data_IF_524389680774
#
_entry.id   IF_524389680774
#
_cell.length_a   1.000
_cell.length_b   1.000
_cell.length_c   1.000
_cell.angle_alpha   90.00
_cell.angle_beta   90.00
_cell.angle_gamma   90.00
#
_symmetry.space_group_name_H-M   'P 1'
#
loop_
_entity.id
_entity.type
_entity.pdbx_description
1 polymer ?
#
# COMPACT_ATOMS: atom_id res chain seq x y z
N UNK A 1 21.14 -43.68 -10.29
CA UNK A 1 22.01 -45.12 -9.83
C UNK A 1 22.49 -45.28 -10.97
N UNK A 2 23.70 -44.93 -11.25
CA UNK A 2 24.47 -45.38 -12.69
C UNK A 2 25.98 -45.35 -11.45
N UNK A 3 26.85 -46.44 -11.28
CA UNK A 3 27.57 -46.46 -10.95
C UNK A 3 28.81 -45.18 -11.39
N UNK A 4 29.59 -44.19 -9.96
CA UNK A 4 30.29 -43.48 -10.67
C UNK A 4 31.61 -43.91 -11.12
N UNK A 5 31.47 -44.82 -12.24
CA UNK A 5 32.87 -45.14 -12.83
C UNK A 5 33.98 -44.30 -13.55
N UNK A 6 34.60 -44.11 -12.78
CA UNK A 6 35.48 -43.40 -13.49
C UNK A 6 36.30 -43.79 -15.40
N UNK A 7 35.88 -42.35 -15.73
CA UNK A 7 36.36 -42.66 -17.55
C UNK A 7 37.58 -43.01 -17.00
N UNK A 8 37.96 -44.45 -16.97
CA UNK A 8 39.30 -45.20 -17.86
C UNK A 8 39.57 -45.56 -18.94
N UNK A 9 39.09 -44.36 -20.00
CA UNK A 9 39.06 -44.95 -21.90
C UNK A 9 40.62 -44.19 -22.43
N UNK A 10 41.53 -44.97 -22.53
CA UNK A 10 42.81 -44.28 -22.70
C UNK A 10 43.10 -44.87 -24.48
N UNK A 11 43.38 -43.43 -24.85
CA UNK A 11 44.13 -44.07 -26.47
C UNK A 11 45.15 -44.01 -26.44
N UNK A 12 46.02 -44.90 -27.04
CA UNK A 12 47.42 -44.68 -27.53
C UNK A 12 47.93 -44.90 -29.00
N UNK A 13 48.61 -43.44 -29.61
CA UNK A 13 48.96 -43.34 -30.63
C UNK A 13 50.29 -43.23 -30.70
N UNK A 14 50.90 -44.36 -31.60
CA UNK A 14 51.71 -44.26 -31.82
C UNK A 14 52.57 -45.75 -33.09
N UNK A 15 53.58 -45.31 -34.18
CA UNK A 15 53.79 -46.13 -35.44
C UNK A 15 54.16 -47.37 -35.40
N UNK A 16 54.67 -47.86 -34.27
CA UNK A 16 55.23 -48.98 -33.68
C UNK A 16 54.44 -49.62 -32.70
N UNK A 17 53.99 -50.97 -33.77
CA UNK A 17 53.46 -51.74 -32.47
C UNK A 17 53.61 -52.49 -31.49
N UNK A 18 55.02 -52.70 -31.10
CA UNK A 18 55.22 -53.15 -30.05
C UNK A 18 55.45 -52.00 -28.34
N UNK A 19 55.22 -50.95 -28.75
CA UNK A 19 54.57 -49.79 -27.99
C UNK A 19 53.30 -49.90 -27.54
N UNK A 20 52.34 -50.14 -28.27
CA UNK A 20 51.04 -50.67 -27.90
C UNK A 20 50.59 -51.78 -27.40
N UNK A 21 51.70 -53.06 -27.22
CA UNK A 21 51.79 -54.17 -26.43
C UNK A 21 52.07 -53.67 -25.21
N UNK A 22 53.33 -52.72 -25.15
CA UNK A 22 53.91 -52.04 -23.83
C UNK A 22 52.73 -51.51 -22.84
N UNK A 23 52.37 -51.02 -23.61
CA UNK A 23 51.13 -49.61 -23.03
C UNK A 23 49.88 -50.97 -22.48
N UNK A 24 49.72 -51.66 -23.31
CA UNK A 24 48.56 -52.30 -23.03
C UNK A 24 48.99 -53.37 -21.90
N UNK A 25 50.24 -54.06 -21.27
CA UNK A 25 50.87 -54.53 -20.44
C UNK A 25 50.84 -53.85 -19.12
N UNK A 26 51.04 -52.63 -19.55
CA UNK A 26 51.49 -51.28 -17.92
C UNK A 26 49.96 -50.91 -17.66
N UNK A 27 49.03 -50.67 -18.47
CA UNK A 27 47.62 -50.23 -18.16
C UNK A 27 46.30 -51.24 -18.39
N UNK A 28 46.51 -52.25 -18.80
CA UNK A 28 45.88 -53.77 -19.03
C UNK A 28 46.79 -54.65 -17.62
N UNK A 29 46.57 -54.74 -16.55
CA UNK A 29 47.02 -55.88 -15.51
C UNK A 29 46.18 -57.26 -15.77
N UNK A 30 47.73 -57.91 -16.36
CA UNK A 30 47.54 -59.55 -16.47
C UNK A 30 46.99 -59.92 -15.67
N UNK A 31 46.17 -60.89 -15.56
CA UNK A 31 45.20 -61.79 -14.64
C UNK A 31 46.48 -62.95 -14.46
N UNK A 32 47.57 -63.09 -14.83
CA UNK A 32 48.80 -64.49 -13.96
C UNK A 32 49.43 -63.05 -12.73
N UNK A 33 49.53 -61.85 -12.50
CA UNK A 33 49.80 -61.11 -11.40
C UNK A 33 49.11 -61.79 -10.29
N UNK A 34 47.74 -61.48 -10.44
CA UNK A 34 46.38 -61.54 -9.61
C UNK A 34 46.62 -63.10 -8.64
N UNK A 35 47.65 -64.31 -9.51
CA UNK A 35 47.55 -65.85 -9.03
C UNK A 35 48.77 -65.39 -8.29
N UNK A 36 50.15 -64.86 -8.48
CA UNK A 36 51.57 -64.31 -7.52
C UNK A 36 50.79 -63.81 -6.86
N UNK A 37 49.98 -62.96 -6.69
CA UNK A 37 49.88 -61.93 -5.24
C UNK A 37 48.98 -62.25 -4.40
N UNK A 38 47.72 -63.64 -4.93
CA UNK A 38 47.21 -63.91 -3.88
C UNK A 38 47.95 -65.27 -3.73
N UNK A 39 49.50 -66.28 -4.47
CA UNK A 39 50.47 -66.99 -3.54
C UNK A 39 50.84 -66.14 -2.74
N UNK A 40 51.59 -64.85 -2.83
CA UNK A 40 52.32 -64.40 -1.93
C UNK A 40 51.35 -63.63 -0.70
N UNK A 41 50.21 -63.76 -0.81
CA UNK A 41 49.46 -63.26 0.17
C UNK A 41 49.41 -64.13 1.37
N UNK A 42 49.41 -65.59 0.92
CA UNK A 42 48.76 -66.90 1.20
C UNK A 42 50.16 -67.02 2.45
N UNK A 43 51.47 -66.76 1.85
CA UNK A 43 52.88 -66.92 2.20
C UNK A 43 53.22 -65.99 2.88
N UNK A 44 52.68 -65.00 2.94
CA UNK A 44 53.43 -63.73 4.13
C UNK A 44 52.73 -63.04 4.90
N UNK A 45 51.45 -63.42 4.57
CA UNK A 45 50.19 -62.63 5.89
C UNK A 45 50.14 -61.23 6.02
N UNK A 46 50.87 -59.89 5.09
CA UNK A 46 50.43 -58.82 4.92
C UNK A 46 50.76 -58.57 3.31
N UNK A 47 49.77 -58.14 2.86
CA UNK A 47 49.74 -57.48 1.78
C UNK A 47 48.29 -56.55 1.88
N UNK A 48 49.40 -54.94 2.20
CA UNK A 48 48.37 -53.57 1.89
C UNK A 48 47.48 -53.85 0.60
N UNK A 49 46.36 -54.07 0.82
CA UNK A 49 45.28 -53.73 -0.49
C UNK A 49 45.83 -52.24 -1.38
N UNK A 50 46.55 -52.09 -2.00
CA UNK A 50 46.55 -51.25 -3.20
C UNK A 50 45.38 -51.49 -3.66
N UNK A 51 44.30 -50.93 -3.46
CA UNK A 51 43.03 -50.87 -4.19
C UNK A 51 43.04 -51.17 -5.86
N UNK A 52 43.32 -52.56 -6.36
CA UNK A 52 42.98 -53.11 -7.63
C UNK A 52 42.23 -51.43 -8.06
N UNK A 53 42.79 -50.70 -9.17
CA UNK A 53 42.09 -49.92 -10.44
C UNK A 53 41.80 -50.85 -11.25
N UNK A 54 40.33 -50.79 -11.38
CA UNK A 54 39.96 -51.33 -12.51
C UNK A 54 40.48 -50.84 -13.58
N UNK A 55 40.88 -52.26 -14.64
CA UNK A 55 41.85 -52.23 -15.84
C UNK A 55 41.42 -51.03 -16.88
N UNK A 56 42.56 -50.33 -16.77
CA UNK A 56 42.48 -49.53 -18.36
C UNK A 56 41.65 -50.03 -19.44
N UNK A 57 40.79 -49.57 -20.23
CA UNK A 57 40.63 -49.67 -21.68
C UNK A 57 41.15 -48.94 -22.29
N UNK A 58 42.43 -49.44 -23.04
CA UNK A 58 43.65 -49.36 -23.79
C UNK A 58 42.91 -49.48 -25.29
N UNK A 59 42.64 -48.44 -26.15
CA UNK A 59 42.14 -48.90 -27.53
C UNK A 59 43.36 -48.18 -28.32
N UNK A 60 44.05 -48.49 -29.25
CA UNK A 60 45.67 -47.98 -30.06
C UNK A 60 45.49 -47.81 -32.10
N UNK A 61 45.99 -46.73 -31.74
CA UNK A 61 46.01 -46.17 -33.26
C UNK A 61 47.16 -46.56 -34.05
N UNK A 62 47.70 -46.88 -35.01
CA UNK A 62 49.34 -46.66 -35.78
C UNK A 62 49.43 -45.57 -36.22
N UNK A 63 48.32 -44.55 -36.41
CA UNK A 63 48.22 -42.88 -37.39
C UNK A 63 47.29 -42.41 -36.57
N UNK A 64 47.67 -41.20 -36.68
CA UNK A 64 47.15 -39.97 -35.81
C UNK A 64 45.67 -39.88 -37.00
N UNK A 65 45.44 -39.97 -37.93
CA UNK A 65 43.96 -40.23 -38.81
C UNK A 65 43.40 -41.18 -37.75
N UNK A 66 43.85 -42.25 -37.64
CA UNK A 66 43.42 -43.61 -37.27
C UNK A 66 42.81 -43.06 -35.62
N UNK A 67 43.37 -42.54 -35.50
CA UNK A 67 43.19 -41.69 -33.61
C UNK A 67 41.71 -40.68 -33.69
N UNK A 68 42.16 -40.23 -34.77
CA UNK A 68 40.71 -39.38 -34.84
C UNK A 68 39.23 -39.91 -35.04
N UNK A 69 39.42 -40.73 -35.79
CA UNK A 69 38.44 -41.45 -36.46
C UNK A 69 37.24 -42.18 -34.99
N UNK A 70 38.67 -42.51 -34.37
CA UNK A 70 38.37 -43.05 -32.83
C UNK A 70 37.91 -42.58 -31.62
N UNK A 71 38.12 -41.00 -32.10
CA UNK A 71 37.81 -39.97 -31.12
C UNK A 71 36.40 -39.76 -31.29
N UNK A 72 36.24 -39.60 -32.52
CA UNK A 72 34.82 -39.19 -32.91
C UNK A 72 33.87 -40.46 -33.38
N UNK A 73 33.88 -41.65 -33.04
CA UNK A 73 33.10 -42.39 -32.87
C UNK A 73 32.89 -42.89 -31.24
N UNK A 74 34.12 -42.46 -30.73
CA UNK A 74 33.97 -42.78 -28.96
C UNK A 74 33.06 -41.63 -28.89
N UNK A 75 33.12 -40.20 -29.33
CA UNK A 75 31.90 -38.69 -28.78
C UNK A 75 30.87 -39.22 -29.29
N UNK A 76 30.95 -39.78 -30.04
CA UNK A 76 29.16 -39.98 -31.18
C UNK A 76 28.68 -40.55 -30.82
N UNK A 77 28.89 -41.84 -29.88
CA UNK A 77 28.77 -43.58 -28.87
C UNK A 77 28.60 -43.12 -27.27
N UNK A 78 28.81 -41.78 -27.13
CA UNK A 78 28.77 -41.12 -25.75
C UNK A 78 29.73 -41.37 -24.58
N UNK A 79 30.86 -42.23 -25.30
CA UNK A 79 32.13 -42.76 -24.03
C UNK A 79 33.58 -42.48 -24.84
N UNK A 80 33.66 -41.32 -24.34
CA UNK A 80 35.04 -40.57 -24.54
C UNK A 80 36.34 -40.84 -24.30
N UNK A 81 37.36 -40.46 -24.87
CA UNK A 81 38.77 -41.02 -24.19
C UNK A 81 38.90 -39.60 -23.16
N UNK A 82 38.89 -40.29 -22.07
CA UNK A 82 39.95 -39.22 -21.05
C UNK A 82 40.95 -38.45 -21.18
N UNK A 83 42.15 -39.71 -21.65
CA UNK A 83 43.44 -39.59 -22.04
C UNK A 83 43.92 -40.24 -23.29
N UNK A 84 44.90 -39.54 -24.12
CA UNK A 84 45.76 -40.05 -24.98
C UNK A 84 46.91 -39.57 -24.53
N UNK A 85 47.72 -41.07 -25.10
CA UNK A 85 49.36 -40.70 -25.20
C UNK A 85 49.50 -40.84 -26.84
N UNK A 86 50.51 -39.39 -27.05
CA UNK A 86 50.78 -39.88 -28.69
C UNK A 86 52.17 -39.55 -28.44
N UNK A 87 52.59 -40.37 -29.11
CA UNK A 87 53.84 -40.14 -29.64
C UNK A 87 54.48 -38.86 -31.06
N UNK A 88 55.38 -38.36 -30.93
CA UNK A 88 55.78 -37.38 -31.81
C UNK A 88 56.17 -37.34 -33.02
N UNK A 89 56.69 -38.83 -34.22
CA UNK A 89 57.36 -39.13 -34.75
C UNK A 89 56.44 -40.32 -35.55
N UNK A 90 55.28 -40.17 -35.85
CA UNK A 90 54.26 -41.29 -36.96
C UNK A 90 54.99 -41.03 -38.80
N UNK A 91 55.86 -41.77 -38.99
CA UNK A 91 55.85 -40.95 -40.64
C UNK A 91 54.83 -42.80 -41.06
N UNK A 92 54.46 -42.41 -42.60
CA UNK A 92 54.12 -41.56 -43.50
C UNK A 92 52.92 -39.84 -43.35
N UNK A 93 52.31 -40.82 -42.17
CA UNK A 93 51.41 -39.63 -41.64
C UNK A 93 51.36 -38.17 -40.96
N UNK A 94 50.20 -38.02 -40.18
CA UNK A 94 50.47 -36.82 -38.95
C UNK A 94 51.18 -37.36 -37.92
N UNK A 95 52.36 -36.26 -37.88
CA UNK A 95 53.07 -36.34 -36.72
C UNK A 95 52.13 -35.58 -35.01
N UNK A 96 52.65 -35.97 -34.24
CA UNK A 96 52.29 -36.25 -32.85
C UNK A 96 51.51 -34.99 -32.94
N UNK A 97 52.08 -33.59 -33.44
CA UNK A 97 51.57 -32.90 -32.94
C UNK A 97 50.12 -31.95 -33.63
N UNK A 98 50.11 -32.32 -35.03
CA UNK A 98 49.39 -32.21 -35.91
C UNK A 98 47.33 -33.43 -35.30
N UNK A 99 48.43 -34.33 -35.20
CA UNK A 99 47.35 -35.56 -33.86
C UNK A 99 46.68 -34.76 -33.17
N UNK A 100 47.30 -33.98 -31.82
CA UNK A 100 46.71 -33.64 -31.09
C UNK A 100 46.34 -32.35 -31.19
N UNK A 101 46.08 -31.13 -32.03
CA UNK A 101 45.19 -30.08 -32.66
C UNK A 101 43.89 -30.94 -32.99
N UNK A 102 44.05 -31.93 -34.35
CA UNK A 102 42.76 -32.86 -34.01
C UNK A 102 42.12 -33.56 -33.07
N UNK A 103 42.78 -33.73 -32.27
CA UNK A 103 42.20 -34.58 -31.47
C UNK A 103 41.54 -33.72 -30.43
N UNK A 104 41.90 -32.09 -30.04
CA UNK A 104 41.38 -31.41 -29.25
C UNK A 104 40.21 -30.52 -30.13
N UNK A 105 40.47 -30.56 -31.06
CA UNK A 105 39.42 -30.08 -32.29
C UNK A 105 37.96 -30.76 -31.97
N UNK A 106 38.23 -32.16 -32.22
CA UNK A 106 37.18 -33.39 -31.49
C UNK A 106 36.76 -33.09 -30.10
N UNK A 107 37.17 -33.64 -29.61
CA UNK A 107 37.23 -33.62 -28.17
C UNK A 107 38.43 -32.27 -27.25
N UNK A 108 37.93 -31.41 -26.89
CA UNK A 108 38.60 -30.28 -26.47
C UNK A 108 38.99 -30.59 -24.81
N UNK A 109 38.12 -31.95 -24.09
CA UNK A 109 38.57 -32.29 -22.55
C UNK A 109 38.95 -33.06 -22.18
N UNK A 110 39.31 -33.89 -23.57
CA UNK A 110 40.45 -35.22 -23.63
C UNK A 110 41.95 -34.46 -22.27
N UNK A 111 42.65 -35.04 -22.07
CA UNK A 111 44.11 -35.00 -21.88
C UNK A 111 44.90 -35.73 -22.51
N UNK A 112 46.02 -35.08 -22.53
CA UNK A 112 47.30 -35.49 -23.60
C UNK A 112 48.18 -35.81 -23.13
N UNK A 113 48.87 -36.71 -23.20
CA UNK A 113 50.44 -37.06 -22.95
C UNK A 113 51.39 -37.02 -24.39
N UNK A 114 52.39 -36.32 -24.36
CA UNK A 114 53.08 -36.30 -25.39
C UNK A 114 54.58 -37.62 -25.05
N UNK A 115 54.38 -38.25 -26.13
CA UNK A 115 55.61 -39.45 -25.93
C UNK A 115 56.72 -39.04 -26.53
N UNK A 116 58.27 -38.91 -26.21
CA UNK A 116 58.98 -38.02 -27.26
C UNK A 116 60.21 -38.97 -26.69
N UNK A 117 61.26 -38.98 -27.48
CA UNK A 117 62.83 -39.18 -27.55
C UNK A 117 63.75 -37.81 -27.02
N UNK A 118 64.91 -37.72 -26.75
CA UNK A 118 65.59 -36.71 -26.00
C UNK A 118 65.98 -35.93 -27.68
N UNK A 119 65.64 -35.96 -28.57
CA UNK A 119 66.33 -35.34 -29.62
C UNK A 119 65.10 -34.88 -31.14
N UNK A 120 63.31 -34.57 -30.12
CA UNK A 120 62.46 -34.44 -31.06
C UNK A 120 62.10 -32.72 -30.78
N UNK A 121 61.65 -32.20 -31.52
CA UNK A 121 61.48 -30.44 -31.54
C UNK A 121 61.75 -29.65 -30.07
N UNK A 122 62.52 -28.53 -30.27
CA UNK A 122 62.44 -27.84 -29.56
C UNK A 122 60.83 -27.10 -28.54
N UNK A 123 60.97 -27.31 -27.77
CA UNK A 123 59.58 -26.82 -26.54
C UNK A 123 59.15 -25.45 -27.16
N UNK A 124 59.61 -24.37 -27.17
CA UNK A 124 59.43 -23.33 -28.26
C UNK A 124 57.57 -23.62 -29.08
N UNK A 125 58.72 -24.66 -30.32
CA UNK A 125 57.61 -25.03 -30.93
C UNK A 125 56.10 -25.27 -30.55
N UNK A 126 56.31 -25.74 -29.72
CA UNK A 126 55.28 -27.30 -29.18
C UNK A 126 54.03 -25.97 -28.25
N UNK A 127 54.65 -24.66 -27.70
CA UNK A 127 54.35 -24.19 -27.00
C UNK A 127 53.07 -22.88 -28.40
N UNK A 128 53.92 -22.77 -28.99
CA UNK A 128 53.19 -21.87 -29.81
C UNK A 128 52.41 -22.19 -30.79
N UNK A 129 52.43 -23.34 -31.34
CA UNK A 129 51.33 -24.06 -32.08
C UNK A 129 50.17 -24.91 -31.27
N UNK A 130 50.24 -25.25 -30.06
CA UNK A 130 49.12 -25.95 -29.36
C UNK A 130 48.73 -25.09 -28.14
N UNK A 131 49.32 -23.59 -27.61
CA UNK A 131 48.81 -22.48 -26.88
C UNK A 131 48.67 -22.63 -25.05
N UNK A 132 47.69 -24.29 -24.97
CA UNK A 132 47.29 -24.70 -23.27
C UNK A 132 48.69 -25.68 -23.01
N UNK A 133 48.64 -25.28 -22.11
CA UNK A 133 49.89 -26.27 -21.61
C UNK A 133 49.66 -27.13 -20.36
N UNK A 134 48.03 -26.79 -19.60
CA UNK A 134 47.33 -27.62 -18.28
C UNK A 134 47.14 -29.17 -19.16
N UNK A 135 46.84 -29.44 -20.38
CA UNK A 135 46.41 -30.63 -20.76
C UNK A 135 47.32 -31.32 -21.16
N UNK A 136 48.20 -31.08 -21.36
CA UNK A 136 49.86 -31.32 -21.81
C UNK A 136 50.95 -31.64 -21.02
N UNK A 137 50.94 -33.63 -20.91
CA UNK A 137 52.24 -34.00 -19.99
C UNK A 137 53.43 -34.31 -21.13
N UNK A 138 54.29 -34.65 -20.88
CA UNK A 138 55.46 -35.14 -21.37
C UNK A 138 55.37 -36.30 -20.74
N UNK A 139 56.02 -37.58 -21.91
CA UNK A 139 56.59 -38.89 -21.12
C UNK A 139 57.71 -39.46 -22.10
N UNK A 140 58.86 -39.33 -21.42
CA UNK A 140 60.24 -39.34 -22.14
C UNK A 140 60.48 -40.95 -22.39
N UNK A 141 61.04 -41.40 -23.72
CA UNK A 141 61.34 -42.57 -24.36
C UNK A 141 62.74 -43.23 -24.00
N UNK A 142 62.93 -44.26 -23.41
CA UNK A 142 62.49 -45.37 -22.93
C UNK A 142 61.35 -45.10 -21.98
N UNK A 143 59.82 -45.48 -22.04
CA UNK A 143 59.10 -45.08 -20.84
C UNK A 143 59.61 -46.06 -19.66
N UNK A 144 59.13 -45.58 -18.70
CA UNK A 144 58.75 -46.20 -17.10
C UNK A 144 57.72 -46.38 -17.00
N UNK A 145 57.19 -47.83 -16.54
CA UNK A 145 55.49 -48.47 -16.70
C UNK A 145 55.08 -47.46 -15.58
N UNK A 146 55.90 -47.70 -14.39
CA UNK A 146 55.26 -46.85 -13.30
C UNK A 146 54.58 -45.37 -13.56
N UNK A 147 55.39 -44.26 -14.46
CA UNK A 147 55.82 -43.07 -14.56
C UNK A 147 54.34 -42.83 -15.64
N UNK A 148 53.97 -43.71 -16.35
CA UNK A 148 52.78 -44.17 -17.77
C UNK A 148 51.63 -44.29 -16.92
N UNK A 149 51.65 -45.17 -16.23
CA UNK A 149 50.59 -45.80 -14.91
C UNK A 149 50.04 -44.26 -14.41
N UNK A 150 51.05 -44.04 -13.58
CA UNK A 150 50.63 -42.54 -12.58
C UNK A 150 50.08 -41.46 -13.59
N UNK A 151 50.73 -41.31 -14.63
CA UNK A 151 49.95 -40.14 -15.39
C UNK A 151 48.56 -40.30 -15.82
N UNK A 152 48.87 -41.59 -16.26
CA UNK A 152 46.66 -42.12 -17.00
C UNK A 152 45.97 -42.10 -15.73
N UNK A 153 46.52 -42.70 -14.75
CA UNK A 153 45.45 -42.84 -13.66
C UNK A 153 45.10 -41.02 -12.84
N UNK A 154 46.10 -40.34 -13.13
CA UNK A 154 45.92 -38.52 -12.41
C UNK A 154 44.88 -38.05 -13.26
N UNK A 155 45.60 -38.11 -14.66
CA UNK A 155 44.77 -37.78 -15.90
C UNK A 155 43.24 -37.97 -16.17
N UNK A 156 42.95 -39.47 -15.67
CA UNK A 156 41.78 -39.73 -15.57
C UNK A 156 40.93 -39.36 -14.67
N UNK A 157 41.46 -38.72 -13.51
CA UNK A 157 40.83 -38.06 -12.44
C UNK A 157 40.59 -37.00 -12.89
N UNK A 158 41.31 -36.12 -13.29
CA UNK A 158 41.51 -34.75 -13.63
C UNK A 158 40.09 -34.36 -14.98
N UNK A 159 40.44 -35.18 -15.33
CA UNK A 159 39.25 -35.18 -16.70
C UNK A 159 37.48 -35.80 -15.81
N UNK A 160 37.45 -36.60 -15.19
CA UNK A 160 36.05 -37.13 -14.23
C UNK A 160 35.99 -35.89 -13.38
N UNK A 161 36.40 -35.10 -12.92
CA UNK A 161 36.61 -33.86 -11.66
C UNK A 161 35.63 -32.78 -13.04
N UNK A 162 36.62 -32.44 -13.95
CA UNK A 162 36.12 -31.30 -14.95
C UNK A 162 34.72 -31.92 -15.38
N UNK A 163 34.94 -32.77 -15.88
CA UNK A 163 33.25 -32.94 -16.24
C UNK A 163 32.07 -32.53 -15.18
N UNK A 164 31.86 -33.04 -14.07
CA UNK A 164 31.68 -33.32 -12.89
C UNK A 164 31.30 -31.72 -12.57
N UNK A 165 32.30 -30.94 -12.29
CA UNK A 165 32.23 -29.56 -11.85
C UNK A 165 31.25 -28.48 -13.25
N UNK A 166 31.88 -29.39 -14.59
CA UNK A 166 30.74 -29.05 -15.68
C UNK A 166 29.23 -29.19 -15.41
N UNK A 167 29.16 -30.46 -15.22
CA UNK A 167 27.32 -30.60 -15.24
C UNK A 167 26.68 -29.86 -13.52
N UNK A 168 27.69 -30.05 -12.40
CA UNK A 168 26.71 -28.99 -11.46
C UNK A 168 27.04 -27.28 -11.97
N UNK A 169 27.78 -26.96 -12.61
CA UNK A 169 27.65 -25.68 -13.02
C UNK A 169 25.96 -25.55 -14.18
N UNK A 170 26.08 -26.45 -15.16
CA UNK A 170 24.65 -26.17 -15.59
C UNK A 170 23.27 -26.78 -15.13
N UNK A 171 23.34 -27.47 -14.37
CA UNK A 171 22.47 -27.79 -13.14
C UNK A 171 21.94 -26.66 -12.04
N UNK A 172 22.96 -26.06 -11.77
CA UNK A 172 23.06 -24.85 -10.94
C UNK A 172 22.08 -23.41 -11.53
N UNK A 173 23.27 -23.47 -12.47
CA UNK A 173 22.39 -22.41 -13.43
C UNK A 173 20.94 -22.75 -13.87
N UNK A 174 20.70 -23.74 -14.21
CA UNK A 174 19.27 -24.21 -14.41
C UNK A 174 18.05 -23.83 -13.05
N UNK A 175 18.62 -24.26 -12.12
CA UNK A 175 17.92 -24.46 -10.62
C UNK A 175 17.88 -22.61 -10.94
N UNK A 176 18.22 -21.88 -10.79
CA UNK A 176 18.99 -20.51 -10.88
C UNK A 176 18.09 -19.77 -12.06
N UNK A 177 17.61 -20.08 -13.24
CA UNK A 177 17.19 -19.85 -13.83
C UNK A 177 15.45 -20.32 -13.68
N UNK A 178 14.93 -21.17 -13.07
CA UNK A 178 13.87 -21.33 -12.86
C UNK A 178 13.02 -20.92 -11.65
N UNK A 179 13.95 -20.73 -10.39
CA UNK A 179 13.54 -19.58 -9.99
C UNK A 179 13.64 -18.13 -9.40
N UNK A 180 14.46 -18.03 -10.48
CA UNK A 180 14.46 -16.43 -11.33
C UNK A 180 12.59 -16.25 -11.68
N UNK A 181 12.49 -17.39 -13.00
CA UNK A 181 11.50 -16.85 -13.37
C UNK A 181 10.30 -17.28 -12.64
N UNK A 182 10.10 -17.76 -11.51
CA UNK A 182 8.82 -18.25 -10.19
C UNK A 182 8.96 -16.47 -9.56
N UNK A 183 9.59 -16.39 -8.44
CA UNK A 183 10.26 -15.14 -8.28
C UNK A 183 9.46 -13.96 -9.37
N UNK A 184 9.83 -13.78 -10.61
CA UNK A 184 9.37 -12.38 -11.39
C UNK A 184 7.78 -12.72 -11.59
N UNK A 185 7.39 -13.85 -11.72
CA UNK A 185 5.47 -14.16 -11.40
C UNK A 185 5.08 -13.82 -10.09
N UNK A 186 5.39 -13.94 -9.30
CA UNK A 186 5.18 -13.91 -7.75
C UNK A 186 5.44 -11.97 -7.46
N UNK A 187 6.16 -11.77 -7.78
CA UNK A 187 6.47 -10.16 -7.65
C UNK A 187 5.36 -9.19 -8.51
N UNK A 188 5.15 -10.14 -10.20
CA UNK A 188 3.75 -9.34 -10.77
C UNK A 188 2.84 -9.77 -9.96
N UNK A 189 2.69 -10.62 -9.94
CA UNK A 189 1.21 -10.98 -9.32
C UNK A 189 1.11 -10.02 -8.31
N UNK A 190 2.20 -9.80 -7.00
CA UNK A 190 2.06 -9.06 -5.99
C UNK A 190 2.28 -7.40 -6.33
N UNK A 191 2.57 -7.04 -7.61
CA UNK A 191 2.32 -5.84 -8.31
C UNK A 191 0.68 -5.63 -8.39
N UNK A 192 0.05 -6.16 -9.58
CA UNK A 192 -0.96 -6.02 -9.85
C UNK A 192 -1.53 -6.37 -8.28
N UNK A 193 -2.11 -7.06 -7.60
CA UNK A 193 -2.81 -6.86 -6.01
C UNK A 193 -2.76 -5.93 -5.29
N UNK A 194 -1.49 -5.23 -5.37
CA UNK A 194 -1.36 -3.84 -5.26
C UNK A 194 -2.02 -2.99 -5.94
N UNK A 195 -1.72 -3.05 -7.22
CA UNK A 195 -2.49 -1.70 -7.84
C UNK A 195 -3.90 -1.72 -7.84
N UNK A 196 -4.55 -3.74 -7.87
CA UNK A 196 -6.06 -3.35 -7.42
C UNK A 196 -6.27 -2.76 -6.41
N UNK A 197 -5.92 -3.01 -5.14
CA UNK A 197 -6.03 -2.79 -3.96
C UNK A 197 -5.78 -1.01 -3.50
N UNK A 198 -4.66 -0.70 -4.38
CA UNK A 198 -5.07 0.98 -4.20
C UNK A 198 -6.19 1.53 -4.79
N UNK A 199 -6.87 1.03 -5.95
CA UNK A 199 -7.80 1.35 -6.77
C UNK A 199 -8.93 1.42 -6.02
N UNK A 200 -9.24 0.38 -5.37
CA UNK A 200 -10.01 0.64 -3.94
C UNK A 200 -10.36 1.09 -3.11
N UNK A 201 -9.27 1.53 -2.39
CA UNK A 201 -8.69 2.51 -1.43
C UNK A 201 -8.96 3.38 -1.59
N UNK A 202 -9.03 4.04 -3.32
CA UNK A 202 -9.50 5.37 -3.44
C UNK A 202 -10.88 5.62 -3.77
N UNK A 203 -11.67 4.50 -4.11
CA UNK A 203 -12.97 4.67 -4.70
C UNK A 203 -13.72 4.15 -3.25
N UNK A 204 -12.77 3.83 -1.90
CA UNK A 204 -13.70 4.08 -0.74
C UNK A 204 -13.58 5.39 -0.34
N UNK A 205 -12.31 5.87 -0.21
CA UNK A 205 -12.30 7.25 0.24
C UNK A 205 -13.30 8.31 -0.79
N UNK A 206 -13.49 8.33 -1.87
CA UNK A 206 -14.51 9.05 -2.70
C UNK A 206 -15.89 8.71 -2.13
N UNK A 207 -15.89 7.26 -1.97
CA UNK A 207 -17.70 7.24 -1.50
C UNK A 207 -17.84 7.71 -0.09
N UNK A 208 -17.13 7.09 0.76
CA UNK A 208 -16.76 8.40 2.33
C UNK A 208 -17.35 9.97 2.44
N UNK A 209 -16.54 10.26 1.44
CA UNK A 209 -16.53 11.93 0.90
C UNK A 209 -18.00 12.44 0.65
N UNK A 210 -18.36 11.64 -0.19
CA UNK A 210 -20.01 12.08 -0.71
C UNK A 210 -20.97 11.92 0.19
N UNK A 211 -20.82 10.71 1.14
CA UNK A 211 -22.20 10.20 2.25
C UNK A 211 -21.86 11.14 3.86
N UNK A 212 -20.73 11.81 3.62
CA UNK A 212 -20.36 13.04 4.63
C UNK A 212 -21.16 14.17 4.29
N UNK A 213 -21.05 14.39 2.88
CA UNK A 213 -21.43 15.72 2.03
C UNK A 213 -23.24 15.39 2.04
N UNK A 214 -23.62 14.25 1.56
CA UNK A 214 -24.79 13.88 1.93
C UNK A 214 -25.66 13.79 3.32
N UNK A 215 -24.89 13.31 4.61
CA UNK A 215 -25.71 13.55 5.75
C UNK A 215 -25.59 14.87 6.07
N UNK A 216 -24.39 15.45 6.24
CA UNK A 216 -24.77 16.94 6.23
C UNK A 216 -25.61 17.72 5.42
N UNK A 217 -25.90 17.32 4.45
CA UNK A 217 -26.82 18.59 4.04
C UNK A 217 -28.63 18.20 3.81
N UNK A 218 -28.63 16.38 4.07
CA UNK A 218 -29.65 15.95 4.85
C UNK A 218 -30.21 16.59 6.46
N UNK A 219 -28.90 16.79 6.93
CA UNK A 219 -28.84 17.07 8.39
C UNK A 219 -29.43 19.00 8.80
N UNK A 220 -28.80 19.48 7.32
CA UNK A 220 -29.04 20.74 7.19
C UNK A 220 -30.91 21.11 6.91
N UNK A 221 -31.23 19.92 5.79
CA UNK A 221 -32.61 19.92 5.29
C UNK A 221 -33.36 19.32 6.40
N UNK A 222 -32.87 18.39 7.74
CA UNK A 222 -33.76 18.14 8.84
C UNK A 222 -33.83 19.12 10.00
N UNK A 223 -32.76 20.29 10.29
CA UNK A 223 -33.16 20.59 11.54
C UNK A 223 -33.50 22.57 10.73
N UNK A 224 -33.02 22.91 8.97
CA UNK A 224 -33.34 24.50 8.86
C UNK A 224 -34.71 24.60 8.36
N UNK A 225 -35.01 25.60 8.39
CA UNK A 225 -36.27 26.43 7.84
C UNK A 225 -35.42 26.91 6.25
N UNK A 226 -36.14 26.67 5.43
CA UNK A 226 -35.31 26.38 3.78
C UNK A 226 -35.49 28.33 3.51
N UNK A 227 -36.81 28.71 4.43
CA UNK A 227 -36.61 30.24 3.40
C UNK A 227 -35.79 30.96 4.75
N UNK A 228 -35.95 30.61 5.71
CA UNK A 228 -35.14 31.66 6.72
C UNK A 228 -33.10 30.98 6.94
N UNK A 229 -33.12 30.10 7.22
CA UNK A 229 -32.33 29.19 7.60
C UNK A 229 -31.81 29.83 9.11
N UNK A 230 -32.52 29.60 9.80
CA UNK A 230 -32.94 29.41 11.37
C UNK A 230 -33.24 27.91 11.70
N UNK A 231 -33.58 27.58 12.26
CA UNK A 231 -33.49 26.46 12.79
C UNK A 231 -35.59 26.11 12.57
N UNK A 232 -35.51 24.98 12.39
CA UNK A 232 -36.84 25.05 12.03
C UNK A 232 -37.47 24.34 13.21
N UNK A 233 -38.45 24.29 13.75
CA UNK A 233 -39.50 24.20 14.65
C UNK A 233 -39.36 23.31 16.10
N UNK A 234 -38.92 22.27 14.85
CA UNK A 234 -38.43 20.66 15.46
C UNK A 234 -37.09 20.38 15.92
N UNK A 235 -35.98 20.86 15.11
CA UNK A 235 -34.99 21.38 15.69
C UNK A 235 -34.33 22.41 16.90
N UNK A 236 -34.90 23.52 17.04
CA UNK A 236 -35.20 24.45 17.50
C UNK A 236 -35.32 23.52 19.26
N UNK A 237 -36.90 22.94 19.45
CA UNK A 237 -37.48 22.49 20.42
C UNK A 237 -36.81 21.56 21.15
N UNK A 238 -36.51 20.51 20.25
CA UNK A 238 -35.03 19.61 20.19
C UNK A 238 -33.85 20.04 21.33
N UNK A 239 -33.29 21.34 21.07
CA UNK A 239 -32.39 21.78 21.32
C UNK A 239 -32.93 22.34 22.87
N UNK A 240 -34.17 23.37 22.57
CA UNK A 240 -34.46 23.64 23.81
C UNK A 240 -35.09 22.89 24.80
N UNK A 241 -35.50 21.73 24.85
CA UNK A 241 -36.01 20.54 26.24
C UNK A 241 -34.86 20.03 26.34
N UNK A 242 -33.14 19.97 25.71
CA UNK A 242 -32.01 19.64 26.25
C UNK A 242 -31.26 20.73 27.39
N UNK A 243 -31.83 22.40 26.92
CA UNK A 243 -31.08 23.58 27.54
C UNK A 243 -32.18 23.50 29.04
N UNK A 244 -33.38 23.28 28.82
CA UNK A 244 -34.56 23.67 29.60
C UNK A 244 -33.98 22.37 30.84
N UNK A 245 -33.56 21.38 30.41
CA UNK A 245 -33.07 20.20 31.80
C UNK A 245 -31.92 20.63 32.13
N UNK A 246 -30.94 21.05 31.70
CA UNK A 246 -29.91 21.06 31.55
C UNK A 246 -30.06 22.73 32.99
N UNK A 247 -30.61 23.50 32.68
CA UNK A 247 -31.05 24.82 33.50
C UNK A 247 -31.61 24.22 34.82
N UNK A 248 -32.43 23.52 34.59
CA UNK A 248 -32.87 23.10 35.65
C UNK A 248 -32.13 22.14 36.60
N UNK A 249 -31.40 21.33 36.40
CA UNK A 249 -30.60 20.31 37.13
C UNK A 249 -29.67 21.37 37.75
N UNK A 250 -28.86 21.92 37.11
CA UNK A 250 -27.28 23.01 37.71
C UNK A 250 -28.01 24.43 37.96
N UNK A 251 -29.17 24.82 38.19
CA UNK A 251 -30.09 25.90 38.65
C UNK A 251 -29.52 26.75 37.96
N UNK A 252 -28.71 26.74 36.80
CA UNK A 252 -28.77 27.86 35.87
C UNK A 252 -30.09 28.94 35.20
N UNK A 253 -29.65 30.02 34.56
CA UNK A 253 -30.68 30.86 34.23
C UNK A 253 -31.06 30.40 32.58
N UNK A 254 -32.05 30.85 32.20
CA UNK A 254 -32.14 30.64 31.00
C UNK A 254 -34.06 31.38 30.18
N UNK A 255 -33.78 31.84 29.58
CA UNK A 255 -34.78 33.15 29.06
C UNK A 255 -35.38 32.47 27.47
N UNK A 256 -36.42 32.61 27.47
CA UNK A 256 -37.16 32.28 26.26
C UNK A 256 -37.61 33.98 25.44
N UNK A 257 -37.68 34.11 24.24
CA UNK A 257 -38.22 34.77 23.23
C UNK A 257 -38.75 34.82 22.26
N UNK A 258 -40.26 35.21 22.36
CA UNK A 258 -40.76 35.07 21.63
C UNK A 258 -41.10 35.96 20.71
N UNK A 259 -41.08 36.11 19.17
CA UNK A 259 -41.01 37.35 18.25
C UNK A 259 -41.81 37.13 17.03
N UNK A 260 -42.53 38.15 16.84
CA UNK A 260 -43.70 38.27 15.93
C UNK A 260 -43.04 39.36 14.78
N UNK A 261 -43.68 39.46 13.34
CA UNK A 261 -43.10 40.59 12.67
C UNK A 261 -44.71 41.09 12.33
N UNK A 262 -44.58 42.47 13.17
CA UNK A 262 -45.84 43.22 13.09
C UNK A 262 -46.46 43.81 11.89
N UNK A 263 -47.67 43.20 11.74
CA UNK A 263 -48.51 43.36 10.66
C UNK A 263 -48.23 42.77 9.46
N UNK A 264 -47.39 41.52 9.69
CA UNK A 264 -47.18 40.81 8.33
C UNK A 264 -47.94 40.76 7.31
N UNK A 265 -49.14 40.18 7.88
CA UNK A 265 -50.32 40.38 6.81
C UNK A 265 -50.51 40.94 5.67
N UNK A 266 -50.65 42.50 6.10
CA UNK A 266 -51.00 43.66 5.50
C UNK A 266 -49.81 44.13 4.52
N UNK A 267 -48.02 43.35 5.49
CA UNK A 267 -47.06 43.66 3.80
C UNK A 267 -47.58 42.20 2.68
N UNK A 268 -47.86 40.95 2.83
CA UNK A 268 -48.53 40.22 2.08
C UNK A 268 -49.63 40.96 1.05
N UNK A 269 -50.64 41.35 1.93
CA UNK A 269 -52.04 42.20 1.39
C UNK A 269 -51.61 43.00 0.23
N UNK A 270 -50.31 44.21 0.53
CA UNK A 270 -49.78 44.94 -0.09
C UNK A 270 -48.87 44.43 -1.41
N UNK A 271 -48.33 44.03 -0.87
CA UNK A 271 -46.72 43.92 -1.75
C UNK A 271 -46.69 42.28 -2.21
N UNK A 272 -48.03 41.13 -1.85
CA UNK A 272 -47.58 40.21 -2.10
C UNK A 272 -46.53 39.15 -1.54
N UNK A 273 -46.79 38.34 -1.63
CA UNK A 273 -46.33 36.81 -0.91
C UNK A 273 -44.47 37.10 -1.20
N UNK A 274 -44.38 37.23 -1.88
CA UNK A 274 -42.74 37.60 -2.62
C UNK A 274 -41.91 38.01 -1.94
N UNK A 275 -42.74 39.91 -1.41
CA UNK A 275 -42.09 40.64 -0.61
C UNK A 275 -42.19 40.07 0.81
N UNK A 276 -43.06 39.56 1.29
CA UNK A 276 -43.79 38.60 2.62
C UNK A 276 -42.47 37.75 2.99
N UNK A 277 -41.87 37.14 1.98
CA UNK A 277 -40.88 35.97 2.40
C UNK A 277 -39.52 37.05 2.37
N UNK A 278 -39.56 38.03 1.57
CA UNK A 278 -37.95 38.76 1.68
C UNK A 278 -38.25 39.68 3.18
N UNK A 279 -38.95 40.09 3.79
CA UNK A 279 -39.49 40.50 4.73
C UNK A 279 -38.99 39.65 5.95
N UNK A 280 -39.84 38.41 5.92
CA UNK A 280 -39.26 37.20 6.62
C UNK A 280 -37.40 36.86 7.10
N UNK A 281 -37.11 36.89 5.43
CA UNK A 281 -35.70 36.52 5.44
C UNK A 281 -34.64 37.75 6.50
N UNK A 282 -34.89 39.06 5.98
CA UNK A 282 -34.20 40.14 6.19
C UNK A 282 -34.77 39.96 7.97
N UNK A 283 -35.68 39.77 8.79
CA UNK A 283 -35.72 39.54 10.31
C UNK A 283 -34.99 38.75 10.38
N UNK A 284 -35.25 36.97 9.99
CA UNK A 284 -34.02 36.41 10.51
C UNK A 284 -32.81 36.39 10.50
N UNK A 285 -32.63 37.16 9.50
CA UNK A 285 -31.06 37.97 9.28
C UNK A 285 -30.63 38.66 10.43
N UNK A 286 -31.44 39.46 10.88
CA UNK A 286 -31.40 41.07 11.81
C UNK A 286 -31.05 40.03 13.34
N UNK A 287 -31.93 38.81 13.59
CA UNK A 287 -32.35 38.37 14.39
C UNK A 287 -31.00 37.39 14.81
N UNK A 288 -30.27 36.74 13.56
CA UNK A 288 -29.24 35.52 13.71
C UNK A 288 -27.72 36.48 14.16
N UNK A 289 -27.95 37.37 13.39
CA UNK A 289 -26.67 38.36 13.47
C UNK A 289 -26.12 38.90 14.63
N UNK A 290 -27.56 38.92 15.36
CA UNK A 290 -27.35 39.89 16.70
C UNK A 290 -27.34 38.97 17.90
N UNK A 291 -27.00 37.80 17.58
CA UNK A 291 -26.94 36.28 18.88
C UNK A 291 -25.51 36.30 18.97
N UNK A 292 -25.22 35.74 20.25
CA UNK A 292 -24.17 34.93 20.80
C UNK A 292 -23.82 33.86 20.13
N UNK A 293 -23.07 32.85 20.42
CA UNK A 293 -22.77 31.40 19.82
C UNK A 293 -23.33 30.28 20.69
N UNK A 294 -23.97 31.13 21.47
CA UNK A 294 -24.65 30.08 22.73
C UNK A 294 -26.18 30.25 22.81
N UNK A 295 -26.88 31.43 21.70
CA UNK A 295 -27.80 31.90 21.71
C UNK A 295 -28.65 30.84 20.28
N UNK A 296 -29.99 30.70 20.60
CA UNK A 296 -30.18 29.82 19.71
C UNK A 296 -31.63 30.91 18.57
N UNK A 297 -31.94 30.48 17.43
CA UNK A 297 -33.17 31.18 16.66
C UNK A 297 -33.98 30.15 16.15
N UNK A 298 -34.83 29.67 16.32
CA UNK A 298 -35.89 29.16 15.63
C UNK A 298 -37.26 29.71 14.98
N UNK A 299 -37.17 29.41 13.44
CA UNK A 299 -38.41 29.90 13.23
C UNK A 299 -39.55 28.87 13.34
N UNK A 300 -40.61 29.60 14.46
CA UNK A 300 -41.84 28.55 15.45
C UNK A 300 -43.04 28.72 14.04
N UNK A 301 -43.48 29.79 13.59
CA UNK A 301 -44.71 30.02 13.20
C UNK A 301 -44.29 30.91 11.27
N UNK A 302 -45.16 30.66 11.14
CA UNK A 302 -45.21 31.30 9.46
C UNK A 302 -44.51 33.21 9.43
N UNK A 303 -44.46 34.12 10.54
CA UNK A 303 -43.82 35.04 10.67
C UNK A 303 -43.10 35.41 12.40
N UNK A 304 -43.24 33.84 12.78
CA UNK A 304 -42.90 33.78 14.13
C UNK A 304 -41.35 33.07 14.39
N UNK A 305 -40.94 33.49 15.10
CA UNK A 305 -39.35 33.52 15.94
C UNK A 305 -38.79 33.01 17.61
N UNK A 306 -38.97 32.17 17.24
CA UNK A 306 -38.52 31.74 18.81
C UNK A 306 -37.13 31.69 18.97
N UNK A 307 -36.39 32.65 19.83
CA UNK A 307 -35.06 32.91 20.61
C UNK A 307 -34.69 32.10 21.98
N UNK A 308 -34.14 31.02 22.19
CA UNK A 308 -33.18 30.90 23.71
C UNK A 308 -31.69 31.39 23.59
N UNK A 309 -31.77 31.74 24.91
CA UNK A 309 -30.55 32.24 25.51
C UNK A 309 -30.19 31.56 26.96
N UNK A 310 -29.69 30.72 26.64
CA UNK A 310 -28.68 29.65 27.59
C UNK A 310 -28.00 30.74 28.54
N UNK A 311 -27.95 30.36 29.90
CA UNK A 311 -27.44 30.75 31.26
C UNK A 311 -27.42 32.54 31.23
N UNK A 312 -28.41 33.41 30.92
CA UNK A 312 -28.67 34.39 30.81
C UNK A 312 -29.93 35.05 31.66
N UNK A 313 -29.80 36.29 32.60
CA UNK A 313 -30.24 36.68 33.25
C UNK A 313 -31.60 37.43 32.92
N UNK A 314 -32.79 37.74 33.18
CA UNK A 314 -34.28 37.89 32.35
C UNK A 314 -33.75 39.57 32.15
N UNK A 315 -32.99 39.99 32.98
CA UNK A 315 -32.77 41.61 32.56
C UNK A 315 -31.26 41.62 31.13
N UNK A 316 -30.69 41.06 31.38
CA UNK A 316 -29.85 40.77 30.36
C UNK A 316 -30.64 40.33 28.77
N UNK A 317 -31.54 39.33 29.17
CA UNK A 317 -32.11 38.80 28.19
C UNK A 317 -33.22 39.96 27.25
N UNK A 318 -34.04 40.89 28.58
CA UNK A 318 -34.78 42.12 27.98
C UNK A 318 -33.78 42.96 27.38
N UNK A 319 -32.78 43.45 27.17
CA UNK A 319 -31.52 44.32 27.15
C UNK A 319 -31.55 43.97 25.91
N UNK A 320 -30.92 42.64 25.41
CA UNK A 320 -30.51 41.90 24.47
C UNK A 320 -32.07 42.08 22.97
N UNK A 321 -33.13 41.33 23.80
CA UNK A 321 -34.50 41.66 23.04
C UNK A 321 -34.75 43.10 22.20
N UNK A 322 -34.45 44.23 23.26
CA UNK A 322 -34.76 45.34 22.46
C UNK A 322 -33.46 45.64 21.60
N UNK A 323 -32.48 45.71 22.07
CA UNK A 323 -30.98 45.33 20.79
C UNK A 323 -31.92 44.74 19.22
N UNK A 324 -32.36 43.86 19.62
CA UNK A 324 -32.79 43.13 18.38
C UNK A 324 -34.07 44.13 17.51
N UNK A 325 -34.72 44.17 18.44
CA UNK A 325 -35.60 45.16 18.02
C UNK A 325 -35.55 46.30 17.51
N UNK A 326 -34.73 46.95 17.79
CA UNK A 326 -33.64 48.27 17.04
C UNK A 326 -33.41 48.02 16.06
N UNK A 327 -32.33 46.88 15.98
CA UNK A 327 -31.93 46.68 14.39
C UNK A 327 -33.01 46.07 13.97
N UNK A 328 -34.10 45.50 14.17
CA UNK A 328 -34.91 44.98 12.82
C UNK A 328 -35.81 46.20 12.33
N UNK A 329 -36.00 47.26 13.06
CA UNK A 329 -36.14 48.64 12.74
C UNK A 329 -35.44 49.20 11.75
N UNK A 330 -33.86 49.09 11.98
CA UNK A 330 -33.23 50.12 10.90
C UNK A 330 -32.60 49.84 10.08
N UNK A 331 -32.43 47.90 9.94
CA UNK A 331 -32.16 47.27 8.88
C UNK A 331 -32.58 46.28 8.27
N UNK A 332 -33.85 45.60 8.53
CA UNK A 332 -34.50 44.89 8.16
C UNK A 332 -35.46 45.41 6.32
N UNK A 333 -35.71 46.73 7.00
CA UNK A 333 -36.38 47.81 5.92
C UNK A 333 -35.41 47.53 4.80
N UNK A 334 -33.96 47.82 4.66
CA UNK A 334 -33.24 48.20 4.20
C UNK A 334 -32.61 47.22 2.98
N UNK A 335 -32.77 45.85 3.45
CA UNK A 335 -32.58 44.44 2.83
C UNK A 335 -33.71 43.89 2.19
N UNK A 336 -34.86 44.73 1.68
CA UNK A 336 -35.95 43.97 0.78
C UNK A 336 -35.08 45.01 -0.37
N UNK A 337 -35.15 44.09 -1.58
CA UNK A 337 -34.93 44.01 -3.16
C UNK A 337 -36.26 44.68 -3.73
N UNK A 338 -37.38 44.28 -3.62
CA UNK A 338 -38.30 44.31 -4.69
C UNK A 338 -39.01 46.10 -4.04
N UNK A 339 -38.82 46.32 -2.74
CA UNK A 339 -39.69 47.69 -2.23
C UNK A 339 -38.17 48.22 -1.25
N UNK A 340 -38.34 49.94 -1.50
CA UNK A 340 -37.33 50.38 -0.92
C UNK A 340 -37.95 51.25 0.30
N UNK A 341 -37.43 51.08 1.31
CA UNK A 341 -38.10 52.03 2.22
C UNK A 341 -38.93 51.57 3.20
N UNK A 342 -39.34 50.55 3.18
CA UNK A 342 -40.43 49.48 3.81
C UNK A 342 -39.95 49.77 5.01
N UNK A 343 -40.67 49.81 6.36
CA UNK A 343 -40.23 50.13 7.55
C UNK A 343 -41.11 48.89 8.35
N UNK A 344 -39.87 47.97 8.94
CA UNK A 344 -40.37 46.71 9.54
C UNK A 344 -40.29 46.48 11.20
N UNK A 345 -40.99 46.26 11.89
CA UNK A 345 -40.87 46.30 12.87
C UNK A 345 -41.24 44.98 13.89
N UNK A 346 -40.85 44.46 14.68
CA UNK A 346 -41.11 43.34 15.31
C UNK A 346 -41.67 43.42 17.14
N UNK A 347 -42.37 42.67 17.38
CA UNK A 347 -43.01 43.06 18.56
C UNK A 347 -42.29 41.64 19.56
N UNK A 348 -41.67 41.75 20.39
CA UNK A 348 -40.90 40.21 21.44
C UNK A 348 -42.20 40.20 23.35
N UNK A 349 -41.87 38.95 23.57
CA UNK A 349 -42.32 38.85 24.35
C UNK A 349 -41.31 37.99 25.32
N UNK A 350 -41.08 38.41 26.29
CA UNK A 350 -39.64 38.05 27.29
C UNK A 350 -40.23 36.49 28.11
N UNK A 351 -39.73 35.40 28.50
CA UNK A 351 -39.39 34.99 29.45
C UNK A 351 -38.41 34.24 30.27
N UNK A 352 -38.43 33.64 31.27
CA UNK A 352 -37.35 33.12 32.15
C UNK A 352 -37.64 31.73 32.99
N UNK A 353 -36.77 31.00 32.77
CA UNK A 353 -37.32 29.74 34.01
C UNK A 353 -37.37 30.25 35.07
N UNK A 354 -36.68 31.43 35.87
CA UNK A 354 -37.02 31.73 37.00
C UNK A 354 -38.76 31.92 37.27
N UNK A 355 -39.67 32.05 36.21
CA UNK A 355 -41.13 32.42 36.70
C UNK A 355 -41.38 31.02 36.86
N UNK A 356 -40.73 29.69 37.08
CA UNK A 356 -40.63 28.49 37.46
C UNK A 356 -41.93 27.37 36.49
N UNK A 357 -41.93 27.56 35.66
CA UNK A 357 -41.95 27.36 34.26
C UNK A 357 -41.57 25.56 34.24
N UNK A 358 -42.75 24.19 34.11
CA UNK A 358 -41.85 23.32 34.68
C UNK A 358 -41.52 22.34 33.35
N UNK A 359 -41.93 22.61 32.15
CA UNK A 359 -42.05 22.10 30.71
C UNK A 359 -41.29 23.26 29.73
N UNK A 360 -40.62 22.98 28.81
CA UNK A 360 -40.17 23.66 27.66
C UNK A 360 -41.59 24.70 26.89
N UNK A 361 -42.42 23.95 26.89
CA UNK A 361 -44.10 24.16 26.32
C UNK A 361 -44.41 25.70 27.20
N UNK A 362 -44.13 25.50 28.34
CA UNK A 362 -44.76 26.56 29.56
C UNK A 362 -44.14 27.84 29.46
N UNK A 363 -42.76 27.50 29.13
CA UNK A 363 -41.92 28.16 29.46
C UNK A 363 -41.94 29.30 27.90
N UNK A 364 -42.40 28.73 26.88
CA UNK A 364 -42.83 29.62 25.50
C UNK A 364 -44.08 29.95 26.20
N UNK A 365 -45.27 29.80 26.33
CA UNK A 365 -46.61 30.07 27.05
C UNK A 365 -46.39 31.19 27.52
N UNK A 366 -45.23 31.69 28.60
CA UNK A 366 -45.08 32.51 29.22
C UNK A 366 -44.57 33.63 28.18
N UNK A 367 -43.58 33.27 27.53
CA UNK A 367 -42.97 34.47 26.38
C UNK A 367 -43.77 34.56 25.33
N UNK A 368 -45.21 33.70 24.86
CA UNK A 368 -45.88 34.07 23.65
C UNK A 368 -47.15 34.79 24.82
N UNK A 369 -47.39 34.70 25.41
CA UNK A 369 -48.30 36.27 27.15
C UNK A 369 -47.79 37.61 26.95
N UNK A 370 -46.46 37.39 27.21
CA UNK A 370 -45.66 38.42 27.00
C UNK A 370 -45.92 39.44 25.69
N UNK A 371 -45.72 38.29 24.37
CA UNK A 371 -46.10 38.62 23.03
C UNK A 371 -47.29 39.52 22.61
N UNK A 372 -48.20 38.75 23.18
CA UNK A 372 -49.63 39.42 23.16
C UNK A 372 -49.86 40.39 24.11
N UNK A 373 -49.28 40.53 24.96
CA UNK A 373 -49.27 42.27 25.38
C UNK A 373 -48.30 43.43 24.68
N UNK A 374 -47.48 42.68 24.09
CA UNK A 374 -46.77 43.85 23.14
C UNK A 374 -48.03 43.96 22.44
N UNK A 375 -48.49 43.15 21.60
CA UNK A 375 -49.55 43.26 20.31
C UNK A 375 -50.70 44.02 20.48
N UNK A 376 -50.63 43.90 21.76
CA UNK A 376 -51.88 44.91 22.10
C UNK A 376 -51.12 46.28 22.57
N UNK A 377 -50.46 45.82 23.43
CA UNK A 377 -49.69 47.35 23.82
C UNK A 377 -49.30 48.36 22.66
N UNK A 378 -49.56 48.37 21.71
CA UNK A 378 -49.24 49.29 20.18
C UNK A 378 -48.06 48.65 19.67
N UNK A 379 -47.69 47.07 20.27
CA UNK A 379 -46.75 46.47 19.03
C UNK A 379 -45.29 47.30 18.89
N UNK A 380 -43.88 46.93 18.16
CA UNK A 380 -42.57 47.29 18.05
C UNK A 380 -42.45 47.65 19.40
N UNK A 381 -42.24 46.71 20.66
CA UNK A 381 -42.24 46.88 21.71
C UNK A 381 -41.26 45.37 21.98
N UNK A 382 -40.97 45.35 23.52
CA UNK A 382 -40.56 44.52 24.62
C UNK A 382 -41.64 44.25 25.54
N UNK A 383 -42.19 43.60 26.08
CA UNK A 383 -42.71 42.98 27.02
C UNK A 383 -42.09 41.59 28.05
N UNK A 384 -41.87 41.63 29.21
CA UNK A 384 -41.30 40.83 29.91
C UNK A 384 -42.13 40.65 31.37
N UNK A 385 -42.68 39.43 30.94
CA UNK A 385 -43.27 39.02 32.04
C UNK A 385 -42.18 39.06 33.85
N UNK A 386 -43.33 39.56 34.73
CA UNK A 386 -43.36 40.32 35.76
C UNK A 386 -43.66 39.28 37.13
N UNK A 387 -43.00 39.70 38.16
CA UNK A 387 -43.64 38.96 39.44
C UNK A 387 -44.57 39.80 40.09
N UNK A 388 -46.37 39.45 40.10
CA UNK A 388 -46.79 40.21 40.90
C UNK A 388 -46.70 40.70 42.39
N UNK A 389 -47.00 41.71 42.81
CA UNK A 389 -46.92 41.82 44.31
C UNK A 389 -48.37 41.50 44.84
N UNK A 390 -48.45 41.13 46.12
CA UNK A 390 -49.80 40.40 46.74
C UNK A 390 -50.90 41.70 46.56
N UNK A 391 -51.86 41.10 46.22
CA UNK A 391 -53.22 42.25 46.64
C UNK A 391 -54.02 42.93 45.80
N UNK A 392 -53.97 42.71 44.06
CA UNK A 392 -54.12 43.47 42.82
C UNK A 392 -55.20 42.54 42.32
N UNK A 393 -56.44 42.93 42.01
CA UNK A 393 -57.93 43.07 41.49
C UNK A 393 -57.70 42.25 40.13
N UNK A 394 -58.21 41.16 39.64
CA UNK A 394 -58.21 40.02 38.74
C UNK A 394 -57.98 40.90 37.13
N UNK A 395 -58.79 41.91 36.56
CA UNK A 395 -58.77 42.36 35.43
C UNK A 395 -57.62 43.67 35.75
N UNK A 396 -56.76 43.66 36.59
CA UNK A 396 -55.09 44.40 36.47
C UNK A 396 -54.23 43.01 36.39
N UNK A 397 -54.72 42.11 36.63
CA UNK A 397 -53.41 40.77 37.09
C UNK A 397 -52.92 40.45 35.49
N UNK A 398 -53.60 40.72 34.57
CA UNK A 398 -53.22 40.65 33.12
C UNK A 398 -52.12 41.54 32.44
N UNK A 399 -52.75 43.06 32.85
CA UNK A 399 -51.61 44.13 32.59
C UNK A 399 -50.31 44.08 33.72
N UNK A 400 -50.38 43.31 34.81
CA UNK A 400 -49.37 43.11 35.65
C UNK A 400 -48.53 42.26 35.72
N UNK A 401 -48.78 40.85 35.08
CA UNK A 401 -47.81 39.75 34.89
C UNK A 401 -47.05 40.13 34.07
N UNK A 402 -46.85 41.00 32.80
CA UNK A 402 -46.04 41.13 31.73
C UNK A 402 -45.50 42.86 31.90
N UNK A 403 -44.42 43.49 31.85
CA UNK A 403 -43.60 44.64 31.92
C UNK A 403 -43.20 44.98 30.83
N UNK A 404 -43.72 46.29 30.42
CA UNK A 404 -42.85 46.96 29.42
C UNK A 404 -41.31 47.16 29.16
N UNK A 405 -40.96 46.81 28.45
CA UNK A 405 -39.58 47.14 28.80
C UNK A 405 -39.35 48.39 27.90
N UNK A 406 -39.93 48.26 26.24
CA UNK A 406 -39.33 49.68 25.73
C UNK A 406 -40.60 51.29 26.11
N UNK A 407 -39.65 51.96 26.67
CA UNK A 407 -40.04 53.33 27.01
C UNK A 407 -41.37 53.59 26.31
N UNK A 408 -42.77 54.31 26.78
CA UNK A 408 -43.20 54.37 25.60
C UNK A 408 -42.88 56.55 25.11
N UNK A 409 -43.03 56.36 24.02
CA UNK A 409 -42.74 57.54 23.46
C UNK A 409 -43.66 58.54 23.95
N UNK A 410 -42.96 59.32 24.50
CA UNK A 410 -44.17 60.53 25.15
C UNK A 410 -44.89 61.53 23.84
N UNK A 411 -45.98 61.60 24.55
CA UNK A 411 -46.41 62.89 23.69
C UNK A 411 -45.28 63.75 22.85
N UNK A 412 -45.48 63.70 21.31
CA UNK A 412 -44.84 64.75 20.82
C UNK A 412 -45.27 66.25 20.84
N UNK A 413 -44.64 66.93 22.03
CA UNK A 413 -44.95 67.98 22.36
C UNK A 413 -44.88 69.18 21.03
N UNK A 414 -46.17 69.41 21.01
CA UNK A 414 -46.46 70.56 20.13
C UNK A 414 -46.33 72.09 20.90
N UNK A 415 -45.18 72.65 20.48
CA UNK A 415 -44.88 74.05 20.71
C UNK A 415 -44.21 74.53 19.16
#
# INVERSE_FOLDING_TARGET
MSTDSLNQRILVVDDNPSIHDDFRRILQLDTESEDLERARSALFGDARLIQAHEPFQVDCADQGQVALDLVQAANNAGRPYAVAFVDMRMPPGWDGLETIEQLWKADSRMQVVICTAYSDQPWGEIRERIGRTDKLLILQKPFNGIEALQLATALCWKWDLADKAVGQLHELSRLVEERTAELQRANQQLTDINGALMRTVVNLESAQTEILRQNGELERLASRDPLTGCLNRRAFYALFEKAFAESREHGSELCCVMVDIDNFKRVNDQYGHAVGDQAIQAVANCLSAGLRLTDTVGRYGGEEFCLMFPRTALAEATALAERLRMRVGTEAGSRLRMVSGLTLTVSLGVSALAFGARTPLELIDQADKALYAAKEGGRNCVMALAVLVPGMHPSEQLELQVKRVTPRSGPSGAR
#
